data_IF_754657058292
#
_entry.id   IF_754657058292
#
_cell.length_a   1.000
_cell.length_b   1.000
_cell.length_c   1.000
_cell.angle_alpha   90.00
_cell.angle_beta   90.00
_cell.angle_gamma   90.00
#
_symmetry.space_group_name_H-M   'P 1'
#
loop_
_entity.id
_entity.type
_entity.pdbx_description
1 polymer ?
#
# COMPACT_ATOMS: atom_id res chain seq x y z
N UNK A 1 -1.21 -44.20 -0.70
CA UNK A 1 -0.20 -43.48 -1.36
C UNK A 1 1.04 -42.45 -0.79
N UNK A 2 2.39 -42.86 -0.30
CA UNK A 2 2.69 -41.43 -0.10
C UNK A 2 2.79 -39.98 -0.64
N UNK A 3 2.46 -39.74 0.48
CA UNK A 3 2.59 -38.14 0.57
C UNK A 3 4.49 -37.74 0.16
N UNK A 4 5.18 -37.69 -0.91
CA UNK A 4 6.37 -37.32 -1.01
C UNK A 4 6.38 -36.42 -0.62
N UNK A 5 7.29 -36.02 0.18
CA UNK A 5 7.83 -34.68 0.66
C UNK A 5 8.61 -34.47 -0.19
N UNK A 6 7.66 -33.27 -1.06
CA UNK A 6 8.33 -32.11 -1.83
C UNK A 6 9.41 -31.76 -1.13
N UNK A 7 10.77 -31.53 -1.82
CA UNK A 7 11.99 -31.33 -0.88
C UNK A 7 11.92 -29.97 -1.54
N UNK A 8 11.31 -28.71 -1.32
CA UNK A 8 11.72 -27.08 -1.70
C UNK A 8 12.98 -26.90 -1.32
N UNK A 9 13.81 -26.59 -2.39
CA UNK A 9 15.04 -26.02 -1.91
C UNK A 9 15.11 -24.93 -1.45
N UNK A 10 15.72 -24.11 -0.90
CA UNK A 10 16.34 -22.86 0.11
C UNK A 10 16.97 -22.25 -0.87
N UNK A 11 16.58 -20.68 -0.96
CA UNK A 11 16.99 -19.92 -1.64
C UNK A 11 18.11 -18.65 -1.17
N UNK A 12 18.70 -18.19 -1.59
CA UNK A 12 19.81 -17.08 -1.29
C UNK A 12 18.90 -15.85 -2.02
N UNK A 13 18.93 -14.59 -1.08
CA UNK A 13 18.29 -13.32 -1.78
C UNK A 13 19.87 -12.24 -1.68
N UNK A 14 20.27 -12.54 -2.84
CA UNK A 14 21.61 -11.67 -2.93
C UNK A 14 21.42 -10.06 -3.15
N UNK A 15 22.20 -9.21 -3.39
CA UNK A 15 22.10 -7.91 -3.05
C UNK A 15 23.33 -7.66 -4.18
N UNK A 16 23.55 -7.21 -5.30
CA UNK A 16 25.06 -6.62 -6.18
C UNK A 16 25.26 -5.08 -6.11
N UNK A 17 26.30 -4.88 -5.43
CA UNK A 17 26.89 -3.18 -5.05
C UNK A 17 27.81 -3.37 -5.93
N UNK A 18 27.78 -2.26 -6.81
CA UNK A 18 29.29 -1.82 -7.45
C UNK A 18 30.03 -1.01 -6.96
N UNK A 19 31.07 -0.86 -7.07
CA UNK A 19 32.14 0.06 -6.51
C UNK A 19 32.64 0.41 -7.77
N UNK A 20 33.18 1.58 -7.79
CA UNK A 20 34.35 2.17 -8.82
C UNK A 20 35.56 1.19 -9.00
N UNK A 21 36.07 1.27 -10.15
CA UNK A 21 36.91 0.17 -10.66
C UNK A 21 36.90 -0.95 -10.81
N UNK A 22 35.09 -1.33 -10.72
CA UNK A 22 34.83 -2.60 -11.31
C UNK A 22 34.87 -3.46 -11.09
N UNK A 23 34.90 -3.44 -9.27
CA UNK A 23 34.77 -4.10 -8.22
C UNK A 23 33.20 -4.05 -7.66
N UNK A 24 32.34 -5.31 -8.08
CA UNK A 24 31.20 -6.02 -7.71
C UNK A 24 31.30 -7.04 -6.74
N UNK A 25 30.57 -6.64 -5.24
CA UNK A 25 30.53 -7.35 -4.30
C UNK A 25 28.92 -7.83 -4.15
N UNK A 26 28.78 -9.37 -3.90
CA UNK A 26 27.68 -9.91 -3.78
C UNK A 26 27.21 -10.78 -2.12
N UNK A 27 26.34 -9.36 -1.78
CA UNK A 27 26.04 -9.77 -0.35
C UNK A 27 24.73 -10.30 -0.35
N UNK A 28 24.65 -11.40 0.54
CA UNK A 28 23.48 -12.02 1.02
C UNK A 28 22.53 -11.10 1.55
N UNK A 29 21.62 -11.35 1.66
CA UNK A 29 20.33 -9.96 1.79
C UNK A 29 19.36 -10.62 2.95
N UNK A 30 19.54 -12.29 2.07
CA UNK A 30 17.90 -12.65 2.93
C UNK A 30 17.82 -14.07 2.08
N UNK A 31 16.99 -14.35 2.69
CA UNK A 31 16.45 -16.32 2.19
C UNK A 31 14.84 -16.56 2.14
N UNK A 32 14.75 -17.38 1.20
CA UNK A 32 13.55 -17.68 0.36
C UNK A 32 13.61 -19.13 0.62
N UNK A 33 12.12 -19.99 1.37
CA UNK A 33 11.62 -21.19 1.10
C UNK A 33 10.10 -21.09 0.71
N UNK A 34 9.90 -21.78 -0.48
CA UNK A 34 8.45 -22.17 -0.38
C UNK A 34 7.54 -22.57 0.76
N UNK A 35 8.07 -23.18 2.11
CA UNK A 35 7.28 -24.04 3.33
C UNK A 35 7.27 -22.00 3.97
N UNK A 36 7.61 -21.45 4.28
CA UNK A 36 7.66 -20.83 5.27
C UNK A 36 6.68 -18.95 4.43
N UNK A 37 6.00 -19.11 5.37
CA UNK A 37 5.00 -18.25 4.62
C UNK A 37 5.06 -16.40 3.83
N UNK A 38 6.53 -16.17 4.92
CA UNK A 38 6.91 -14.83 4.94
C UNK A 38 8.75 -15.30 4.16
N UNK A 39 9.53 -14.53 3.32
CA UNK A 39 10.50 -14.22 2.92
C UNK A 39 11.33 -13.45 4.27
N UNK A 40 12.15 -14.14 4.65
CA UNK A 40 13.67 -13.44 5.50
C UNK A 40 14.22 -12.27 4.47
N UNK A 41 13.86 -10.83 4.69
CA UNK A 41 14.77 -10.03 4.09
C UNK A 41 15.71 -9.02 5.43
N UNK A 42 16.63 -9.04 5.18
CA UNK A 42 17.07 -8.19 5.98
C UNK A 42 17.80 -6.77 5.49
N UNK A 43 17.32 -5.88 5.58
CA UNK A 43 18.06 -4.66 4.85
C UNK A 43 19.75 -4.45 5.64
N UNK A 44 20.44 -4.80 4.87
CA UNK A 44 21.89 -4.89 5.19
C UNK A 44 22.44 -3.22 5.24
N UNK A 45 21.75 -2.24 4.77
CA UNK A 45 22.39 -0.94 5.36
C UNK A 45 21.03 -0.06 5.63
N UNK A 46 20.48 0.62 6.27
CA UNK A 46 19.97 1.83 6.36
C UNK A 46 20.53 3.00 5.67
N UNK A 47 21.78 3.11 4.65
CA UNK A 47 21.76 3.67 3.85
C UNK A 47 20.72 3.82 2.43
N UNK A 48 20.50 2.82 2.23
CA UNK A 48 19.70 2.42 1.08
C UNK A 48 18.29 2.97 1.09
N UNK A 49 17.90 3.88 1.23
CA UNK A 49 16.68 4.00 0.98
C UNK A 49 15.56 2.87 -0.06
N UNK A 50 14.83 2.07 0.74
CA UNK A 50 13.67 1.55 -0.20
C UNK A 50 13.15 2.41 -1.56
N UNK A 51 13.48 2.28 -2.72
CA UNK A 51 12.95 2.74 -3.79
C UNK A 51 11.41 2.29 -4.00
N UNK A 52 10.98 3.67 -3.96
CA UNK A 52 9.94 3.72 -4.16
C UNK A 52 8.96 3.69 -5.67
N UNK A 53 8.33 2.76 -5.81
CA UNK A 53 8.28 1.78 -7.40
C UNK A 53 6.69 1.49 -7.48
N UNK A 54 6.29 3.21 -7.17
CA UNK A 54 4.64 3.18 -7.43
C UNK A 54 4.13 4.05 -9.01
N UNK A 55 3.18 3.49 -9.94
CA UNK A 55 2.65 4.22 -10.78
C UNK A 55 2.44 5.08 -10.43
N UNK A 56 1.20 5.50 -9.67
CA UNK A 56 0.76 6.77 -9.36
C UNK A 56 0.94 7.17 -7.87
N UNK A 57 1.43 8.22 -8.08
CA UNK A 57 1.33 9.21 -6.19
C UNK A 57 0.17 9.17 -5.28
N UNK A 58 0.09 8.47 -3.60
CA UNK A 58 -1.09 8.62 -3.20
C UNK A 58 -2.32 9.93 -3.27
N UNK A 59 -3.58 9.87 -3.03
CA UNK A 59 -4.07 11.41 -3.37
C UNK A 59 -4.39 11.92 -2.07
N UNK A 60 -4.06 13.26 -2.48
CA UNK A 60 -4.64 13.73 -1.04
C UNK A 60 -5.88 13.99 -0.35
N UNK A 61 -6.65 14.36 1.00
CA UNK A 61 -7.64 14.66 1.42
C UNK A 61 -8.56 15.71 0.32
N UNK A 62 -9.62 15.34 -0.02
CA UNK A 62 -10.33 15.93 -0.88
C UNK A 62 -10.07 15.64 -2.43
N UNK A 63 -9.43 14.54 -3.05
CA UNK A 63 -9.51 13.85 -3.92
C UNK A 63 -9.50 12.48 -3.90
N UNK A 64 -10.29 11.98 -5.19
CA UNK A 64 -10.58 10.36 -5.40
C UNK A 64 -9.41 9.57 -6.24
N UNK A 65 -9.16 8.67 -6.32
CA UNK A 65 -8.61 8.06 -7.17
C UNK A 65 -9.66 7.51 -8.81
N UNK A 66 -8.78 8.13 -9.87
CA UNK A 66 -9.88 7.59 -11.17
C UNK A 66 -8.71 6.98 -11.99
N UNK A 67 -9.87 5.64 -12.34
CA UNK A 67 -8.58 5.01 -13.07
C UNK A 67 -8.24 5.39 -14.52
N UNK A 68 -6.66 5.28 -14.89
CA UNK A 68 -6.10 5.55 -16.64
C UNK A 68 -6.88 4.70 -17.30
N UNK A 69 -7.53 5.46 -17.98
CA UNK A 69 -8.17 4.52 -19.98
C UNK A 69 -6.52 3.91 -20.33
N UNK A 70 -5.97 2.25 -20.82
CA UNK A 70 -5.83 1.88 -20.85
C UNK A 70 -4.08 1.09 -20.00
N UNK A 71 -4.14 2.05 -19.11
CA UNK A 71 -3.28 1.33 -18.05
C UNK A 71 -3.54 0.44 -16.99
N UNK A 72 -2.57 -0.03 -15.98
CA UNK A 72 -3.14 -1.13 -15.59
C UNK A 72 -3.67 -0.31 -14.29
N UNK A 73 -4.54 -1.77 -13.46
CA UNK A 73 -5.05 -1.11 -12.05
C UNK A 73 -4.66 0.04 -11.02
N UNK A 74 -3.20 -0.34 -10.91
CA UNK A 74 -2.50 0.23 -10.03
C UNK A 74 -2.35 1.68 -10.40
N UNK A 75 -2.31 2.27 -11.79
CA UNK A 75 -2.13 3.71 -12.20
C UNK A 75 -3.43 4.17 -12.26
N UNK A 76 -3.46 5.62 -11.82
CA UNK A 76 -4.85 6.35 -11.48
C UNK A 76 -4.69 7.81 -11.31
N UNK A 77 -5.40 8.36 -11.75
CA UNK A 77 -5.25 10.14 -11.64
C UNK A 77 -5.86 10.13 -9.90
N UNK A 78 -5.40 11.73 -9.81
CA UNK A 78 -6.58 12.43 -8.94
C UNK A 78 -7.41 13.64 -9.10
N UNK A 79 -8.48 12.91 -9.26
CA UNK A 79 -9.58 14.17 -9.23
C UNK A 79 -10.02 14.30 -8.02
N UNK A 80 -10.75 16.00 -8.50
CA UNK A 80 -11.44 16.09 -6.78
C UNK A 80 -12.79 15.84 -6.76
N UNK A 81 -13.12 15.32 -5.45
CA UNK A 81 -14.30 14.78 -4.83
C UNK A 81 -15.43 16.05 -5.59
N UNK A 82 -16.75 15.39 -5.87
CA UNK A 82 -18.07 16.10 -6.47
C UNK A 82 -18.28 16.83 -5.34
N UNK A 83 -18.92 18.04 -5.61
CA UNK A 83 -19.85 19.00 -4.66
C UNK A 83 -20.30 18.10 -3.80
N UNK A 84 -20.42 18.49 -2.43
CA UNK A 84 -20.85 17.58 -1.40
C UNK A 84 -20.31 16.82 -1.17
N UNK A 85 -19.43 16.07 -1.54
CA UNK A 85 -18.46 14.95 -0.67
C UNK A 85 -17.04 15.65 -0.13
N UNK A 86 -16.47 14.78 0.65
CA UNK A 86 -15.20 15.01 1.08
C UNK A 86 -14.52 13.35 1.19
N UNK A 87 -13.35 13.59 1.09
CA UNK A 87 -12.44 12.42 1.40
C UNK A 87 -11.39 13.02 2.37
N UNK A 88 -11.64 12.75 3.52
CA UNK A 88 -11.08 12.95 5.34
C UNK A 88 -9.19 12.56 5.06
N UNK A 89 -9.32 10.94 4.54
CA UNK A 89 -8.15 10.97 4.46
C UNK A 89 -7.46 10.56 3.30
N UNK A 90 -5.79 10.58 3.32
CA UNK A 90 -5.37 10.07 2.28
C UNK A 90 -6.00 8.71 1.10
N UNK A 91 -5.99 8.36 0.06
CA UNK A 91 -6.38 7.53 -0.38
C UNK A 91 -7.32 6.69 -0.60
N UNK A 92 -8.73 7.76 -0.19
CA UNK A 92 -9.71 7.32 0.49
C UNK A 92 -10.94 7.48 -0.83
N UNK A 93 -11.94 7.06 -0.83
CA UNK A 93 -13.52 7.44 -2.18
C UNK A 93 -14.09 8.61 -1.25
N UNK A 94 -14.68 9.58 -1.98
CA UNK A 94 -15.42 10.46 -1.75
C UNK A 94 -16.21 10.12 -0.52
N UNK A 95 -16.83 10.80 0.44
CA UNK A 95 -18.01 10.02 0.82
C UNK A 95 -18.91 11.17 0.93
N UNK A 96 -20.45 11.80 0.79
CA UNK A 96 -21.17 12.19 1.11
C UNK A 96 -21.37 12.95 2.62
N UNK A 97 -20.95 14.35 2.93
CA UNK A 97 -21.19 15.35 4.13
C UNK A 97 -22.64 14.84 4.48
N UNK A 98 -23.57 13.81 4.67
CA UNK A 98 -24.89 13.61 4.98
C UNK A 98 -24.74 14.53 6.24
N UNK A 99 -24.72 15.68 6.84
CA UNK A 99 -25.55 16.41 7.94
C UNK A 99 -26.34 15.35 8.69
N UNK A 100 -25.68 13.93 10.03
CA UNK A 100 -26.87 13.39 10.20
C UNK A 100 -27.84 14.57 10.77
N UNK A 101 -28.98 14.93 10.48
CA UNK A 101 -29.82 15.51 11.03
C UNK A 101 -30.02 14.99 12.63
N UNK A 102 -29.48 16.70 13.62
CA UNK A 102 -29.38 16.29 14.92
C UNK A 102 -30.71 15.87 15.39
N UNK A 103 -30.73 14.70 16.84
CA UNK A 103 -31.76 13.70 16.73
C UNK A 103 -32.75 15.26 17.61
N UNK A 104 -33.63 15.25 16.98
CA UNK A 104 -34.58 16.77 17.48
C UNK A 104 -34.71 16.01 19.19
N UNK A 105 -34.00 16.82 19.71
CA UNK A 105 -34.84 16.43 21.25
C UNK A 105 -36.34 17.19 21.72
N UNK A 106 -37.38 16.33 21.25
CA UNK A 106 -38.43 16.06 21.87
C UNK A 106 -38.40 16.98 23.19
N UNK A 107 -38.53 17.67 23.08
CA UNK A 107 -38.41 18.90 24.53
C UNK A 107 -40.47 18.42 24.92
N UNK A 108 -40.52 17.50 25.60
CA UNK A 108 -42.05 17.11 25.97
C UNK A 108 -42.27 18.11 27.50
N UNK A 109 -42.73 19.59 26.55
CA UNK A 109 -43.54 20.26 27.04
C UNK A 109 -44.54 19.96 28.18
N UNK A 110 -43.98 19.69 29.24
CA UNK A 110 -44.90 19.59 30.27
C UNK A 110 -45.49 20.62 30.91
N UNK A 111 -46.79 21.12 30.36
CA UNK A 111 -47.63 22.09 30.44
C UNK A 111 -48.85 21.04 31.25
N UNK A 112 -49.19 20.61 32.24
CA UNK A 112 -50.42 20.72 32.75
C UNK A 112 -49.99 19.13 33.41
#
# INVERSE_FOLDING_TARGET
MELQRVQYAEYAILNFWNFPEGLGLKVKVGEYSPRKSHSRYQQVSDLLQTPHSVCSESCSPGFRKTPQKGKATCCFDCTPCPENEISNETDRWCGSVTRKPARAAKVVSAIL
#
